data_IF_691758966565
#
_entry.id   IF_691758966565
#
_cell.length_a   1.000
_cell.length_b   1.000
_cell.length_c   1.000
_cell.angle_alpha   90.00
_cell.angle_beta   90.00
_cell.angle_gamma   90.00
#
_symmetry.space_group_name_H-M   'P 1'
#
loop_
_entity.id
_entity.type
_entity.pdbx_description
1 polymer ?
#
# COMPACT_ATOMS: atom_id res chain seq x y z
N UNK A 1 60.80 15.97 -81.68
CA UNK A 1 62.30 14.92 -81.07
C UNK A 1 61.57 13.54 -80.47
N UNK A 2 60.81 12.88 -81.66
CA UNK A 2 60.20 11.60 -81.29
C UNK A 2 60.83 10.75 -82.10
N UNK A 3 62.21 10.44 -81.71
CA UNK A 3 62.78 9.43 -82.79
C UNK A 3 63.57 8.45 -82.10
N UNK A 4 62.47 7.59 -82.84
CA UNK A 4 62.32 5.96 -82.79
C UNK A 4 61.70 5.34 -83.32
N UNK A 5 61.55 5.38 -84.91
CA UNK A 5 62.25 4.56 -85.65
C UNK A 5 61.66 2.73 -85.07
N UNK A 6 60.78 2.49 -85.49
CA UNK A 6 60.85 0.82 -85.60
C UNK A 6 59.54 0.85 -87.22
N UNK A 7 60.67 1.48 -87.89
CA UNK A 7 59.83 0.56 -89.56
C UNK A 7 61.90 0.63 -90.04
N UNK A 8 61.50 -1.21 -90.01
CA UNK A 8 62.97 -1.49 -90.30
C UNK A 8 63.04 -3.09 -90.81
N UNK A 9 62.85 -3.49 -92.05
CA UNK A 9 63.36 -4.80 -92.59
C UNK A 9 62.92 -6.08 -92.17
N UNK A 10 61.83 -6.46 -93.34
CA UNK A 10 62.05 -7.86 -93.92
C UNK A 10 62.46 -8.90 -93.07
N UNK A 11 61.95 -9.47 -92.23
CA UNK A 11 62.15 -10.91 -91.13
C UNK A 11 61.41 -10.76 -90.35
N UNK A 12 60.28 -12.02 -90.09
CA UNK A 12 59.60 -12.12 -88.99
C UNK A 12 60.47 -12.19 -87.98
N UNK A 13 60.61 -11.04 -87.14
CA UNK A 13 61.11 -10.94 -85.69
C UNK A 13 60.23 -12.15 -84.92
N UNK A 14 60.14 -13.48 -85.10
CA UNK A 14 59.36 -14.19 -83.99
C UNK A 14 60.15 -14.23 -82.50
N UNK A 15 61.35 -13.66 -82.20
CA UNK A 15 61.94 -13.40 -81.06
C UNK A 15 60.84 -12.38 -80.21
N UNK A 16 60.90 -11.26 -80.92
CA UNK A 16 60.11 -9.75 -80.59
C UNK A 16 58.80 -10.02 -80.15
N UNK A 17 57.57 -11.05 -81.17
CA UNK A 17 56.66 -11.46 -80.46
C UNK A 17 56.87 -12.42 -79.59
N UNK A 18 57.93 -13.27 -79.12
CA UNK A 18 58.06 -14.06 -78.07
C UNK A 18 58.54 -13.11 -77.25
N UNK A 19 59.11 -12.34 -76.93
CA UNK A 19 58.90 -11.71 -75.66
C UNK A 19 58.34 -10.54 -75.37
N UNK A 20 57.19 -9.79 -75.86
CA UNK A 20 55.95 -9.51 -75.72
C UNK A 20 55.06 -10.65 -74.84
N UNK A 21 54.88 -11.80 -75.83
CA UNK A 21 54.54 -12.80 -74.91
C UNK A 21 54.49 -13.12 -73.72
N UNK A 22 55.55 -13.29 -73.91
CA UNK A 22 56.41 -13.84 -72.40
C UNK A 22 55.88 -12.74 -71.06
N UNK A 23 56.44 -11.50 -71.73
CA UNK A 23 56.18 -10.60 -70.52
C UNK A 23 55.00 -10.02 -70.28
N UNK A 24 53.57 -10.46 -71.45
CA UNK A 24 52.48 -10.19 -71.08
C UNK A 24 51.97 -11.31 -70.33
N UNK A 25 52.20 -12.80 -70.62
CA UNK A 25 52.42 -13.66 -69.12
C UNK A 25 52.42 -13.72 -68.01
N UNK A 26 53.88 -13.05 -67.97
CA UNK A 26 54.43 -12.58 -66.52
C UNK A 26 53.94 -11.74 -66.02
N UNK A 27 53.06 -10.50 -66.75
CA UNK A 27 52.47 -9.10 -66.14
C UNK A 27 51.19 -10.39 -65.52
N UNK A 28 50.47 -11.05 -66.84
CA UNK A 28 49.14 -11.75 -66.11
C UNK A 28 49.62 -12.46 -65.09
N UNK A 29 50.46 -12.95 -65.28
CA UNK A 29 50.41 -14.20 -63.72
C UNK A 29 51.19 -13.35 -62.12
N UNK A 30 51.37 -11.79 -62.55
CA UNK A 30 51.26 -10.98 -61.53
C UNK A 30 50.43 -10.44 -60.99
N UNK A 31 49.44 -10.12 -61.93
CA UNK A 31 48.22 -9.74 -61.53
C UNK A 31 47.14 -10.46 -60.98
N UNK A 32 47.46 -11.88 -61.69
CA UNK A 32 46.92 -12.84 -61.11
C UNK A 32 47.15 -13.08 -59.71
N UNK A 33 48.31 -13.39 -59.44
CA UNK A 33 48.44 -13.52 -57.93
C UNK A 33 48.55 -12.39 -56.83
N UNK A 34 48.61 -11.29 -56.88
CA UNK A 34 48.34 -10.07 -56.52
C UNK A 34 46.92 -9.27 -56.27
N UNK A 35 46.16 -9.69 -57.26
CA UNK A 35 44.77 -9.18 -57.40
C UNK A 35 43.72 -10.10 -56.89
N UNK A 36 44.07 -11.24 -57.16
CA UNK A 36 43.04 -12.05 -56.85
C UNK A 36 42.75 -12.12 -55.43
N UNK A 37 43.56 -12.26 -54.68
CA UNK A 37 43.27 -12.44 -52.90
C UNK A 37 42.74 -10.66 -52.20
N UNK A 38 42.88 -10.14 -52.86
CA UNK A 38 42.42 -8.73 -52.70
C UNK A 38 40.60 -8.09 -53.41
N UNK A 39 40.37 -9.09 -54.06
CA UNK A 39 38.90 -9.07 -54.44
C UNK A 39 38.31 -9.99 -54.05
N UNK A 40 38.62 -10.96 -53.80
CA UNK A 40 38.03 -12.64 -53.08
C UNK A 40 38.36 -12.08 -51.71
N UNK A 41 38.80 -11.34 -51.17
CA UNK A 41 38.56 -10.94 -49.94
C UNK A 41 37.38 -9.83 -49.67
N UNK A 42 37.39 -8.90 -50.40
CA UNK A 42 36.23 -7.51 -50.17
C UNK A 42 35.32 -8.25 -50.39
N UNK A 43 34.62 -9.57 -51.46
CA UNK A 43 33.23 -9.82 -51.93
C UNK A 43 33.08 -10.96 -50.54
N UNK A 44 33.84 -11.38 -49.75
CA UNK A 44 34.08 -12.34 -49.20
C UNK A 44 33.47 -11.41 -47.85
N UNK A 45 33.86 -10.24 -47.54
CA UNK A 45 33.69 -9.28 -46.57
C UNK A 45 32.66 -8.63 -46.55
N UNK A 46 32.16 -8.68 -48.08
CA UNK A 46 30.74 -7.82 -47.92
C UNK A 46 29.67 -9.44 -47.86
N UNK A 47 30.18 -10.20 -48.10
CA UNK A 47 29.10 -11.31 -48.28
C UNK A 47 28.79 -11.35 -46.48
N UNK A 48 29.96 -11.43 -45.86
CA UNK A 48 29.45 -11.62 -44.39
C UNK A 48 29.29 -10.45 -43.89
N UNK A 49 29.28 -9.31 -43.58
CA UNK A 49 28.84 -7.97 -43.42
C UNK A 49 27.25 -8.07 -43.31
N UNK A 50 26.60 -8.81 -44.97
CA UNK A 50 25.54 -8.21 -45.03
C UNK A 50 24.77 -9.88 -44.44
N UNK A 51 25.38 -10.93 -44.60
CA UNK A 51 24.80 -12.10 -43.17
C UNK A 51 24.86 -11.76 -41.85
N UNK A 52 25.98 -11.02 -41.31
CA UNK A 52 26.16 -10.53 -40.30
C UNK A 52 24.88 -9.49 -39.93
N UNK A 53 24.73 -8.26 -40.69
CA UNK A 53 23.63 -7.13 -40.86
C UNK A 53 21.81 -8.01 -40.07
N UNK A 54 21.42 -8.60 -41.19
CA UNK A 54 20.65 -9.41 -41.51
C UNK A 54 20.39 -10.33 -40.50
N UNK A 55 21.11 -11.40 -39.80
CA UNK A 55 21.45 -11.94 -38.73
C UNK A 55 20.98 -11.29 -37.12
N UNK A 56 21.78 -10.06 -37.29
CA UNK A 56 21.68 -8.78 -35.96
C UNK A 56 20.22 -8.43 -36.13
N UNK A 57 19.76 -8.03 -37.36
CA UNK A 57 18.80 -7.41 -37.58
C UNK A 57 17.59 -8.15 -37.36
N UNK A 58 17.35 -9.98 -37.36
CA UNK A 58 16.06 -10.70 -37.06
C UNK A 58 16.35 -10.56 -35.40
N UNK A 59 17.64 -10.91 -35.06
CA UNK A 59 18.02 -11.43 -33.29
C UNK A 59 17.28 -9.74 -32.69
N UNK A 60 17.62 -8.85 -33.34
CA UNK A 60 16.74 -7.24 -32.64
C UNK A 60 15.40 -7.50 -32.89
N UNK A 61 14.45 -7.66 -33.86
CA UNK A 61 13.72 -8.12 -34.27
C UNK A 61 12.70 -8.92 -33.35
N UNK A 62 13.38 -9.83 -33.36
CA UNK A 62 12.91 -11.59 -31.89
C UNK A 62 13.20 -10.66 -30.42
N UNK A 63 14.15 -10.20 -29.67
CA UNK A 63 14.63 -9.45 -28.71
C UNK A 63 13.56 -8.59 -28.59
N UNK A 64 12.97 -7.73 -29.85
CA UNK A 64 11.65 -6.48 -29.73
C UNK A 64 10.44 -7.15 -29.34
N UNK A 65 10.20 -8.18 -30.31
CA UNK A 65 9.44 -9.18 -29.66
C UNK A 65 8.95 -9.76 -28.06
N UNK A 66 9.77 -10.01 -28.10
CA UNK A 66 9.67 -10.59 -26.61
C UNK A 66 9.87 -10.20 -25.57
N UNK A 67 10.48 -8.69 -26.16
CA UNK A 67 10.18 -7.49 -24.82
C UNK A 67 8.92 -6.98 -25.10
N UNK A 68 8.18 -6.77 -25.79
CA UNK A 68 6.81 -6.22 -26.32
C UNK A 68 6.15 -7.23 -25.78
N UNK A 69 5.84 -8.73 -25.43
CA UNK A 69 5.24 -9.63 -25.17
C UNK A 69 5.42 -9.69 -22.96
N UNK A 70 6.57 -9.32 -23.04
CA UNK A 70 6.54 -9.44 -21.57
C UNK A 70 5.95 -8.58 -20.98
N UNK A 71 6.64 -6.76 -21.90
CA UNK A 71 5.81 -5.75 -21.60
C UNK A 71 4.44 -6.00 -21.09
N UNK A 72 3.66 -6.19 -21.92
CA UNK A 72 2.13 -6.76 -22.42
C UNK A 72 1.53 -7.52 -20.90
N UNK A 73 2.39 -8.75 -21.06
CA UNK A 73 1.77 -9.65 -19.65
C UNK A 73 2.98 -8.81 -18.54
N UNK A 74 3.67 -8.13 -18.25
CA UNK A 74 3.84 -7.74 -17.14
C UNK A 74 2.39 -6.27 -16.78
N UNK A 75 1.95 -5.32 -17.77
CA UNK A 75 0.89 -4.26 -17.62
C UNK A 75 -0.08 -5.26 -17.27
N UNK A 76 -0.61 -6.25 -17.80
CA UNK A 76 -2.01 -7.84 -17.61
C UNK A 76 -1.54 -7.46 -16.17
N UNK A 77 -0.32 -8.19 -15.60
CA UNK A 77 -0.44 -8.47 -14.13
C UNK A 77 -0.39 -7.20 -13.34
N UNK A 78 0.38 -6.12 -13.73
CA UNK A 78 0.37 -4.90 -12.60
C UNK A 78 -1.36 -4.58 -12.33
N UNK A 79 -2.30 -4.55 -13.68
CA UNK A 79 -3.30 -3.91 -13.84
C UNK A 79 -4.81 -4.97 -12.63
N UNK A 80 -4.48 -6.21 -12.87
CA UNK A 80 -4.33 -7.50 -11.78
C UNK A 80 -4.54 -7.18 -10.56
N UNK A 81 -3.19 -7.04 -10.21
CA UNK A 81 -2.84 -6.77 -8.72
C UNK A 81 -3.50 -5.53 -8.48
N UNK A 82 -3.70 -4.51 -9.43
CA UNK A 82 -4.21 -3.29 -8.83
C UNK A 82 -5.81 -3.66 -8.23
N UNK A 83 -6.16 -4.34 -9.16
CA UNK A 83 -7.77 -4.60 -9.52
C UNK A 83 -7.55 -5.06 -7.85
N UNK A 84 -7.46 -6.02 -7.37
CA UNK A 84 -7.22 -7.20 -6.55
C UNK A 84 -6.90 -6.02 -5.11
N UNK A 85 -5.39 -5.48 -5.10
CA UNK A 85 -5.49 -4.25 -4.00
C UNK A 85 -6.67 -3.50 -3.66
N UNK A 86 -7.37 -2.59 -4.95
CA UNK A 86 -8.94 -1.92 -4.64
C UNK A 86 -9.48 -2.83 -4.22
N UNK A 87 -10.14 -3.96 -4.21
CA UNK A 87 -10.94 -4.80 -3.90
C UNK A 87 -10.98 -5.35 -2.41
N UNK A 88 -9.86 -5.48 -2.35
CA UNK A 88 -9.11 -6.03 -0.38
C UNK A 88 -9.55 -4.37 -0.08
N UNK A 89 -8.88 -3.66 -0.20
CA UNK A 89 -8.96 -2.24 0.19
C UNK A 89 -10.93 -1.85 0.74
N UNK A 90 -11.23 -2.23 -0.27
CA UNK A 90 -12.84 -1.56 -0.30
C UNK A 90 -13.82 -2.83 0.49
N UNK A 91 -12.94 -4.02 0.65
CA UNK A 91 -13.53 -5.37 1.24
C UNK A 91 -12.82 -4.72 2.94
N UNK A 92 -11.77 -4.52 3.17
CA UNK A 92 -11.53 -4.13 4.51
C UNK A 92 -11.89 -2.98 5.05
N UNK A 93 -12.05 -1.78 4.64
CA UNK A 93 -12.73 -0.86 4.94
C UNK A 93 -14.28 -1.20 5.27
N UNK A 94 -15.15 -1.89 4.67
CA UNK A 94 -16.16 -2.40 5.06
C UNK A 94 -16.68 -2.84 6.12
N UNK A 95 -15.59 -4.37 6.01
CA UNK A 95 -15.30 -4.59 7.90
C UNK A 95 -15.03 -3.75 8.50
N UNK A 96 -14.47 -3.23 8.32
CA UNK A 96 -13.97 -1.94 9.81
C UNK A 96 -15.18 -0.80 9.87
N UNK A 97 -15.56 -0.87 8.87
CA UNK A 97 -16.95 0.31 9.05
C UNK A 97 -17.93 -0.38 9.51
N UNK A 98 -18.18 -1.79 9.35
CA UNK A 98 -19.24 -2.40 9.80
C UNK A 98 -19.12 -2.48 11.82
N UNK A 99 -17.30 -3.23 11.97
CA UNK A 99 -17.07 -3.09 13.29
C UNK A 99 -16.86 -1.93 14.44
N UNK A 100 -16.79 -0.47 13.86
CA UNK A 100 -17.09 0.73 14.02
C UNK A 100 -18.57 0.79 14.41
N UNK A 101 -19.18 0.46 13.54
CA UNK A 101 -20.70 0.72 13.83
C UNK A 101 -21.02 -0.02 14.80
N UNK A 102 -21.10 -1.47 14.85
CA UNK A 102 -20.82 -2.66 15.98
C UNK A 102 -20.80 -2.03 17.66
N UNK A 103 -19.55 -1.66 17.40
CA UNK A 103 -19.06 -1.14 18.69
C UNK A 103 -19.17 0.01 19.14
N UNK A 104 -19.86 0.87 18.50
CA UNK A 104 -20.76 2.81 18.53
C UNK A 104 -21.87 1.96 19.01
N UNK A 105 -22.59 0.85 19.14
CA UNK A 105 -24.11 0.58 19.22
C UNK A 105 -23.50 0.33 20.65
N UNK A 106 -22.73 -0.84 20.44
CA UNK A 106 -22.52 -1.62 22.02
C UNK A 106 -21.84 -0.73 22.93
N UNK A 107 -21.11 0.05 22.49
CA UNK A 107 -21.23 1.65 23.82
C UNK A 107 -22.17 2.14 23.89
N UNK A 108 -22.89 2.56 23.02
CA UNK A 108 -23.82 3.44 23.21
C UNK A 108 -24.87 2.74 24.23
N UNK A 109 -25.21 1.34 24.39
CA UNK A 109 -25.98 0.70 25.06
C UNK A 109 -25.36 0.34 26.25
N UNK A 110 -23.95 -0.31 26.27
CA UNK A 110 -23.56 0.37 28.13
C UNK A 110 -24.28 1.62 28.55
N UNK A 111 -23.22 3.20 27.76
CA UNK A 111 -23.85 4.04 28.21
C UNK A 111 -24.82 4.36 28.92
N UNK A 112 -26.17 4.12 27.74
CA UNK A 112 -27.70 3.76 28.47
C UNK A 112 -27.67 3.06 29.95
N UNK A 113 -27.09 1.62 29.44
CA UNK A 113 -27.45 0.75 31.10
C UNK A 113 -26.98 1.70 32.08
N UNK A 114 -25.56 2.48 32.15
CA UNK A 114 -25.04 2.85 33.03
C UNK A 114 -25.34 4.13 33.71
N UNK A 115 -25.89 4.85 33.27
CA UNK A 115 -26.70 6.05 32.91
C UNK A 115 -28.23 5.83 33.82
N UNK A 116 -28.73 4.99 33.19
CA UNK A 116 -29.89 3.71 34.09
C UNK A 116 -29.67 3.38 35.32
N UNK A 117 -28.54 2.88 35.61
CA UNK A 117 -28.33 2.26 37.25
C UNK A 117 -27.96 3.75 37.88
N UNK A 118 -27.05 4.80 37.30
CA UNK A 118 -26.72 5.90 38.09
C UNK A 118 -28.40 6.63 38.59
N UNK A 119 -28.91 6.49 37.67
CA UNK A 119 -30.25 7.24 37.80
C UNK A 119 -30.99 6.38 39.01
N UNK A 120 -31.38 5.40 38.87
CA UNK A 120 -31.72 4.85 39.67
C UNK A 120 -31.52 4.95 41.24
N UNK A 121 -29.29 4.82 41.28
CA UNK A 121 -29.12 5.27 42.33
C UNK A 121 -29.12 6.91 43.00
N UNK A 122 -29.04 7.61 42.28
CA UNK A 122 -29.41 9.29 42.65
C UNK A 122 -30.78 8.75 43.19
N UNK A 123 -32.11 8.48 42.28
CA UNK A 123 -33.01 8.49 43.08
C UNK A 123 -33.74 7.62 44.76
N UNK A 124 -32.58 6.98 44.95
CA UNK A 124 -32.59 6.07 46.36
C UNK A 124 -32.14 6.75 47.23
N UNK A 125 -31.01 7.43 46.63
CA UNK A 125 -29.97 8.56 47.70
C UNK A 125 -31.21 9.84 47.98
N UNK A 126 -31.95 10.62 47.05
CA UNK A 126 -32.74 11.15 46.98
C UNK A 126 -33.80 11.08 47.96
N UNK A 127 -34.45 10.33 48.13
CA UNK A 127 -35.55 9.39 48.34
C UNK A 127 -34.88 8.97 50.36
N UNK A 128 -33.86 9.00 50.26
CA UNK A 128 -33.34 8.77 51.59
C UNK A 128 -32.96 10.02 52.61
N UNK A 129 -32.84 11.32 51.85
CA UNK A 129 -32.81 12.30 52.15
C UNK A 129 -34.08 12.90 52.56
N UNK A 130 -35.28 12.67 51.60
CA UNK A 130 -36.42 13.22 52.30
C UNK A 130 -37.07 12.61 53.39
N UNK A 131 -36.83 11.55 53.34
CA UNK A 131 -37.47 10.45 54.94
C UNK A 131 -36.53 11.22 56.26
N UNK A 132 -35.24 11.14 55.65
CA UNK A 132 -33.94 12.27 56.94
C UNK A 132 -34.81 13.45 57.05
N UNK A 133 -35.12 14.33 56.08
CA UNK A 133 -35.84 15.54 56.28
C UNK A 133 -37.18 15.46 57.16
N UNK A 134 -37.68 14.47 56.94
CA UNK A 134 -39.33 14.53 57.79
C UNK A 134 -39.14 13.78 58.77
N UNK A 135 -38.29 13.04 59.11
CA UNK A 135 -37.77 12.83 60.58
C UNK A 135 -37.44 13.79 61.59
N UNK A 136 -36.68 14.66 60.81
CA UNK A 136 -35.66 15.71 61.32
C UNK A 136 -37.51 16.85 61.65
N UNK A 137 -38.16 17.24 60.50
CA UNK A 137 -39.51 17.74 61.08
C UNK A 137 -40.26 17.35 61.41
N UNK A 138 -40.50 16.11 61.80
CA UNK A 138 -41.51 15.07 62.69
C UNK A 138 -40.79 15.15 64.47
N UNK A 139 -39.40 15.29 64.37
CA UNK A 139 -38.45 15.25 66.30
C UNK A 139 -39.25 16.86 66.11
N UNK A 140 -38.85 17.89 65.59
CA UNK A 140 -39.15 19.42 65.43
C UNK A 140 -40.59 19.51 66.28
N UNK A 141 -41.67 19.12 65.28
CA UNK A 141 -42.92 19.26 65.50
C UNK A 141 -43.38 19.04 66.93
N UNK A 142 -42.87 17.34 67.11
CA UNK A 142 -43.00 16.82 68.18
C UNK A 142 -42.36 17.72 69.83
N UNK A 143 -41.09 18.07 69.49
CA UNK A 143 -40.19 18.55 70.57
C UNK A 143 -41.34 20.00 70.70
N UNK A 144 -42.31 20.76 69.89
CA UNK A 144 -42.38 22.17 70.57
C UNK A 144 -43.99 21.97 70.55
N UNK A 145 -44.56 20.57 70.65
CA UNK A 145 -45.59 20.60 71.18
C UNK A 145 -45.53 20.37 72.46
N UNK A 146 -44.31 19.07 72.94
CA UNK A 146 -43.69 18.72 74.06
C UNK A 146 -43.09 20.50 75.06
N UNK A 147 -42.70 21.37 74.37
CA UNK A 147 -42.65 22.92 74.86
C UNK A 147 -43.88 23.56 75.06
N UNK A 148 -45.15 23.31 74.53
CA UNK A 148 -46.80 23.84 74.36
C UNK A 148 -47.02 23.73 75.94
N UNK A 149 -47.07 21.86 75.65
CA UNK A 149 -47.91 21.12 76.86
C UNK A 149 -47.17 21.52 78.14
N UNK A 150 -45.73 21.79 78.23
CA UNK A 150 -45.09 22.23 79.66
C UNK A 150 -45.36 23.49 80.01
N UNK A 151 -46.98 23.56 80.18
CA UNK A 151 -47.15 24.86 81.09
C UNK A 151 -46.93 24.32 82.45
N UNK A 152 -47.03 25.39 83.55
CA UNK A 152 -47.21 24.98 84.98
C UNK A 152 -48.27 23.69 85.50
N UNK A 153 -49.32 23.85 84.60
CA UNK A 153 -50.38 22.25 85.02
C UNK A 153 -49.84 21.16 84.27
N UNK A 154 -48.96 20.90 83.59
CA UNK A 154 -48.56 19.78 83.18
C UNK A 154 -46.96 19.41 83.74
N UNK A 155 -46.56 20.14 84.29
CA UNK A 155 -45.08 19.72 85.16
C UNK A 155 -45.66 19.46 86.33
N UNK A 156 -46.89 19.48 86.96
CA UNK A 156 -46.86 18.87 87.88
C UNK A 156 -47.28 17.54 87.60
N UNK A 157 -48.11 16.80 86.50
CA UNK A 157 -48.66 15.62 85.77
C UNK A 157 -47.09 14.95 85.80
N UNK A 158 -46.98 15.39 85.04
CA UNK A 158 -45.46 15.18 84.86
C UNK A 158 -44.12 14.10 86.17
N UNK A 159 -44.15 15.12 87.13
CA UNK A 159 -43.53 14.67 88.60
C UNK A 159 -44.72 13.51 89.06
N UNK A 160 -46.04 13.62 89.25
CA UNK A 160 -46.93 12.75 90.00
C UNK A 160 -46.71 11.24 89.01
N UNK A 161 -46.87 11.37 87.59
CA UNK A 161 -46.78 10.10 87.07
C UNK A 161 -44.92 9.58 86.89
N UNK A 162 -44.01 10.36 87.22
CA UNK A 162 -42.58 10.16 87.66
C UNK A 162 -42.93 9.03 89.26
N UNK A 163 -42.72 9.72 89.91
CA UNK A 163 -43.29 9.36 91.62
C UNK A 163 -43.77 8.17 92.05
N UNK A 164 -45.38 7.94 90.88
CA UNK A 164 -46.02 6.69 90.49
C UNK A 164 -45.15 5.80 89.71
N UNK A 165 -44.58 5.55 88.72
CA UNK A 165 -43.51 5.12 88.17
C UNK A 165 -42.19 4.40 88.68
N UNK A 166 -41.75 4.85 89.99
CA UNK A 166 -40.88 4.91 90.50
C UNK A 166 -41.56 4.09 92.05
N UNK A 167 -42.57 4.10 92.28
CA UNK A 167 -43.08 3.12 93.41
C UNK A 167 -43.70 2.08 92.74
N UNK A 168 -44.00 1.79 91.38
CA UNK A 168 -44.19 0.47 90.92
C UNK A 168 -43.14 -0.23 90.66
N UNK A 169 -41.96 -0.15 91.20
CA UNK A 169 -41.10 -0.54 91.04
C UNK A 169 -39.96 -0.83 92.48
N UNK A 170 -40.86 -0.66 93.56
CA UNK A 170 -40.43 -1.27 94.79
C UNK A 170 -41.53 -2.45 95.43
N UNK A 171 -42.32 -2.89 94.80
CA UNK A 171 -42.04 -4.24 95.23
C UNK A 171 -42.30 -5.49 94.69
#
# INVERSE_FOLDING_TARGET
MLSHLIIGASGLYLGDMLFIAISFLVLMALIALVAWNPITKMMGERANKIANDIDTAEKSRQEASDLADQRREALSHSRSEASDIVADAKQSGEKQRATIVADAQNEATQYKQNARKDIEQERQDALKNVQSDVADISVQIASKIIKKQLDPEGQQALINSYIEGLGKHES
#
